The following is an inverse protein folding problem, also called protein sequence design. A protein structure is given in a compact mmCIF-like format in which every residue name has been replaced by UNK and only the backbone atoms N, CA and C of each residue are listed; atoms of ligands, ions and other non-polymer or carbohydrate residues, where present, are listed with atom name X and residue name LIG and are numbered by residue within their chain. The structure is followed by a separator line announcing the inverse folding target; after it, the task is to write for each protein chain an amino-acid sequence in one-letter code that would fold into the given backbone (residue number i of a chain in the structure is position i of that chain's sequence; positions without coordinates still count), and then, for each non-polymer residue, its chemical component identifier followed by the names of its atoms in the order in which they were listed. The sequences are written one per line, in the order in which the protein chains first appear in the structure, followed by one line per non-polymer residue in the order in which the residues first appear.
data_IF_041843489560
#
_entry.id   IF_041843489560
#
_cell.length_a   1.000
_cell.length_b   1.000
_cell.length_c   1.000
_cell.angle_alpha   90.00
_cell.angle_beta   90.00
_cell.angle_gamma   90.00
#
_symmetry.space_group_name_H-M   'P 1'
#
loop_
_entity.id
_entity.type
_entity.pdbx_description
1 polymer ?
#
# COMPACT_ATOMS: atom_id res chain seq x y z
N UNK A 1 -13.88 -11.81 -9.79
CA UNK A 1 -13.52 -10.53 -9.40
C UNK A 1 -13.14 -9.85 -11.15
N UNK A 2 -13.15 -10.69 -11.79
CA UNK A 2 -13.15 -10.61 -13.66
C UNK A 2 -14.36 -10.28 -14.42
N UNK A 3 -15.62 -10.70 -13.59
CA UNK A 3 -16.54 -10.50 -14.57
C UNK A 3 -18.14 -9.11 -14.25
N UNK A 4 -17.39 -8.22 -12.83
CA UNK A 4 -17.85 -6.80 -12.36
C UNK A 4 -16.92 -5.98 -13.19
N UNK A 5 -16.25 -5.93 -14.03
CA UNK A 5 -15.50 -5.09 -14.59
C UNK A 5 -16.19 -4.31 -15.85
N UNK A 6 -17.81 -4.71 -16.07
CA UNK A 6 -18.50 -3.78 -17.34
C UNK A 6 -19.41 -3.25 -16.79
N UNK A 7 -20.07 -3.42 -14.94
CA UNK A 7 -20.61 -2.63 -14.25
C UNK A 7 -20.09 -1.99 -13.77
N UNK A 8 -18.98 -2.19 -13.45
CA UNK A 8 -18.64 -0.64 -12.35
C UNK A 8 -17.94 0.47 -12.61
N UNK A 9 -18.44 0.90 -13.69
CA UNK A 9 -18.76 2.17 -13.82
C UNK A 9 -19.88 3.02 -12.15
N UNK A 10 -20.80 2.16 -12.14
CA UNK A 10 -22.09 2.68 -11.01
C UNK A 10 -21.67 2.51 -10.02
N UNK A 11 -20.87 1.91 -9.31
CA UNK A 11 -20.40 1.85 -7.85
C UNK A 11 -19.59 2.05 -7.32
N UNK A 12 -18.77 2.93 -7.24
CA UNK A 12 -17.64 2.83 -5.90
C UNK A 12 -17.91 2.78 -4.89
N UNK A 13 -18.82 2.58 -4.34
CA UNK A 13 -19.21 2.16 -3.34
C UNK A 13 -19.08 0.80 -3.25
N UNK A 14 -19.52 -0.46 -3.75
CA UNK A 14 -19.38 -1.72 -3.76
C UNK A 14 -17.80 -1.77 -3.65
N UNK A 15 -17.23 -1.43 -4.93
CA UNK A 15 -15.68 -1.40 -4.59
C UNK A 15 -14.71 -1.34 -3.02
N UNK A 16 -15.13 -0.16 -2.48
CA UNK A 16 -15.12 -0.01 -1.21
C UNK A 16 -15.54 -0.64 0.13
N UNK A 17 -16.78 -1.32 -0.04
CA UNK A 17 -17.57 -1.86 1.13
C UNK A 17 -16.48 -3.50 1.13
N UNK A 18 -16.40 -3.75 -0.40
CA UNK A 18 -15.71 -5.29 -0.39
C UNK A 18 -14.36 -5.78 0.13
N UNK A 19 -13.52 -4.22 -0.10
CA UNK A 19 -12.22 -3.83 0.37
C UNK A 19 -12.02 -3.85 2.10
N UNK A 20 -12.99 -2.90 2.25
CA UNK A 20 -13.10 -3.02 3.98
C UNK A 20 -13.72 -4.29 4.29
N UNK A 21 -14.44 -5.15 4.07
CA UNK A 21 -14.81 -6.53 4.62
C UNK A 21 -14.08 -7.69 4.90
N UNK A 22 -13.12 -7.74 3.64
CA UNK A 22 -12.26 -8.59 4.08
C UNK A 22 -11.39 -8.62 5.31
N UNK A 23 -10.70 -7.45 5.42
CA UNK A 23 -9.88 -7.00 6.45
C UNK A 23 -10.65 -7.12 8.09
N UNK A 24 -11.89 -6.49 7.96
CA UNK A 24 -12.48 -6.72 9.07
C UNK A 24 -13.12 -7.92 9.46
N UNK A 25 -13.36 -9.22 8.35
CA UNK A 25 -13.40 -10.26 8.62
C UNK A 25 -12.06 -10.99 9.06
N UNK A 26 -11.32 -10.80 8.59
CA UNK A 26 -9.60 -11.05 9.14
C UNK A 26 -9.94 -10.66 10.76
N UNK A 27 -10.16 -9.75 11.35
CA UNK A 27 -9.62 -8.96 12.63
C UNK A 27 -10.73 -9.43 13.51
N UNK A 28 -12.19 -9.84 12.90
CA UNK A 28 -12.75 -10.56 13.72
C UNK A 28 -12.33 -12.12 13.96
N UNK A 29 -12.02 -13.04 13.29
CA UNK A 29 -11.62 -13.89 13.19
C UNK A 29 -10.16 -14.13 14.44
N UNK A 30 -9.50 -13.27 13.76
CA UNK A 30 -8.07 -13.00 14.84
C UNK A 30 -8.46 -12.89 16.62
N UNK A 31 -9.85 -11.57 16.88
CA UNK A 31 -10.04 -11.75 17.79
C UNK A 31 -10.89 -12.43 18.46
N UNK A 32 -11.55 -13.49 17.45
CA UNK A 32 -12.36 -14.35 18.48
C UNK A 32 -11.80 -15.65 18.80
N UNK A 33 -10.65 -15.97 17.87
CA UNK A 33 -9.56 -16.92 17.93
C UNK A 33 -9.10 -16.49 19.25
N UNK A 34 -8.18 -15.69 19.17
CA UNK A 34 -6.95 -15.00 20.28
C UNK A 34 -8.05 -15.19 21.63
N UNK A 35 -9.01 -14.61 21.27
CA UNK A 35 -9.69 -14.14 23.01
C UNK A 35 -10.36 -15.81 23.29
N UNK A 36 -10.88 -16.27 22.19
CA UNK A 36 -10.85 -17.61 22.65
C UNK A 36 -10.06 -18.54 23.03
N UNK A 37 -8.93 -18.40 22.84
CA UNK A 37 -7.57 -19.30 22.88
C UNK A 37 -7.54 -19.11 24.16
N UNK A 38 -7.21 -17.33 24.87
CA UNK A 38 -7.13 -16.92 26.28
C UNK A 38 -7.64 -17.37 27.30
N UNK A 39 -9.20 -17.55 26.85
CA UNK A 39 -10.23 -17.83 27.80
C UNK A 39 -9.82 -19.84 28.31
N UNK A 40 -9.17 -20.62 27.31
CA UNK A 40 -8.99 -21.71 27.63
C UNK A 40 -7.70 -22.02 28.28
N UNK A 41 -6.95 -20.47 28.75
CA UNK A 41 -5.61 -20.51 29.22
C UNK A 41 -5.59 -20.37 30.73
N UNK A 42 -6.29 -18.76 30.29
CA UNK A 42 -6.59 -17.70 31.99
C UNK A 42 -8.18 -17.58 32.37
N UNK A 43 -8.22 -17.39 33.31
CA UNK A 43 -9.32 -16.71 34.38
C UNK A 43 -10.28 -16.38 33.20
N UNK A 44 -11.65 -16.30 33.19
CA UNK A 44 -12.17 -15.58 32.39
C UNK A 44 -12.19 -13.60 32.18
N UNK A 45 -12.10 -13.48 33.38
CA UNK A 45 -11.91 -11.78 34.15
C UNK A 45 -10.67 -11.34 33.73
N UNK A 46 -9.21 -12.29 33.71
CA UNK A 46 -7.98 -11.78 33.39
C UNK A 46 -8.15 -11.93 31.59
N UNK A 47 -8.84 -12.68 30.99
CA UNK A 47 -8.80 -12.51 29.31
C UNK A 47 -9.18 -11.77 28.48
N UNK A 48 -10.63 -11.28 29.67
CA UNK A 48 -11.23 -10.19 28.84
C UNK A 48 -10.59 -8.63 29.55
N UNK A 49 -9.60 -8.99 29.88
CA UNK A 49 -8.72 -7.43 30.22
C UNK A 49 -7.47 -7.68 28.98
N UNK A 50 -7.28 -8.21 28.36
CA UNK A 50 -6.06 -7.83 27.33
C UNK A 50 -6.97 -7.24 26.07
N UNK A 51 -8.23 -6.97 26.05
CA UNK A 51 -9.17 -6.53 25.01
C UNK A 51 -8.96 -4.82 24.92
N UNK A 52 -9.12 -3.90 26.08
CA UNK A 52 -8.73 -2.66 26.76
C UNK A 52 -6.96 -2.44 26.51
N UNK A 53 -6.27 -3.59 27.12
CA UNK A 53 -4.99 -2.98 26.90
C UNK A 53 -4.94 -3.28 25.74
N UNK A 54 -4.78 -4.25 24.96
CA UNK A 54 -4.22 -4.01 23.43
C UNK A 54 -4.97 -2.86 22.47
N UNK A 55 -6.46 -2.57 22.66
CA UNK A 55 -6.92 -1.53 21.73
C UNK A 55 -5.94 0.14 22.18
N UNK A 56 -5.91 -0.03 23.98
CA UNK A 56 -5.47 1.07 24.46
C UNK A 56 -3.81 1.17 23.83
N UNK A 57 -3.13 0.04 23.79
CA UNK A 57 -1.33 0.37 23.49
C UNK A 57 -1.20 1.10 21.86
N UNK A 58 -2.08 0.48 21.11
CA UNK A 58 -1.72 0.83 20.13
C UNK A 58 -2.40 2.44 19.61
N UNK A 59 -3.59 2.85 20.32
CA UNK A 59 -4.34 4.23 19.95
C UNK A 59 -3.54 5.17 20.77
N UNK A 60 -2.81 4.92 22.04
CA UNK A 60 -2.39 5.97 22.66
C UNK A 60 -0.86 5.97 21.75
N UNK A 61 -0.04 5.31 21.11
CA UNK A 61 1.37 5.37 19.90
C UNK A 61 1.20 6.37 19.57
N UNK A 62 1.35 7.73 19.59
CA UNK A 62 1.56 8.87 19.05
C UNK A 62 2.26 8.66 17.43
N UNK A 63 3.20 7.45 17.14
CA UNK A 63 3.29 7.52 16.16
C UNK A 63 2.39 6.85 15.07
N UNK A 64 1.37 5.88 15.33
CA UNK A 64 0.29 5.90 14.76
C UNK A 64 -0.65 7.24 13.85
N UNK A 65 -0.44 7.68 14.30
CA UNK A 65 -0.95 9.82 13.93
C UNK A 65 -0.09 9.50 12.40
N UNK A 66 0.47 9.08 12.62
CA UNK A 66 1.33 9.43 10.42
C UNK A 66 0.73 8.52 9.75
N UNK A 67 -0.47 7.24 10.22
CA UNK A 67 -0.94 6.40 9.07
C UNK A 67 -2.51 7.37 8.16
N UNK A 68 -3.03 7.59 9.70
CA UNK A 68 -4.25 8.63 9.15
C UNK A 68 -4.10 9.91 8.50
N UNK A 69 -3.04 10.66 8.65
CA UNK A 69 -2.61 11.43 7.82
C UNK A 69 -1.91 10.93 6.34
N UNK A 70 -1.19 10.23 6.25
CA UNK A 70 -0.60 9.44 4.95
C UNK A 70 -2.02 9.08 4.17
N UNK A 71 -2.83 8.49 4.58
CA UNK A 71 -4.17 8.17 3.91
C UNK A 71 -4.95 9.69 3.08
N UNK A 72 -5.12 10.29 4.09
CA UNK A 72 -5.76 11.53 3.61
C UNK A 72 -4.90 12.72 3.04
N UNK A 73 -3.60 12.43 3.17
CA UNK A 73 -2.51 13.02 1.82
C UNK A 73 -3.00 12.26 0.85
N UNK A 74 -3.14 10.98 0.73
CA UNK A 74 -3.12 10.68 -0.50
C UNK A 74 -4.41 10.60 -1.45
N UNK A 75 -6.02 10.36 -0.56
CA UNK A 75 -7.39 10.98 -0.99
C UNK A 75 -7.10 12.02 -1.58
N UNK A 76 -6.66 13.35 -0.86
CA UNK A 76 -6.42 14.32 -1.34
C UNK A 76 -5.58 14.84 -2.91
N UNK A 77 -4.04 14.02 -2.68
CA UNK A 77 -3.84 13.96 -4.08
C UNK A 77 -4.40 13.37 -5.11
N UNK A 78 -5.52 12.14 -5.10
CA UNK A 78 -6.42 12.20 -6.06
C UNK A 78 -6.96 12.92 -6.71
N UNK A 79 -7.67 13.69 -5.52
CA UNK A 79 -8.81 15.38 -6.09
C UNK A 79 -7.91 16.07 -6.43
N UNK A 80 -5.94 16.30 -6.51
CA UNK A 80 -5.37 17.09 -7.33
C UNK A 80 -5.55 16.79 -8.62
N UNK A 81 -5.84 15.88 -8.68
CA UNK A 81 -5.34 15.40 -10.28
C UNK A 81 -3.77 14.83 -10.71
N UNK A 82 -3.31 14.24 -9.51
CA UNK A 82 -1.83 14.36 -9.37
C UNK A 82 -1.95 12.91 -10.97
N UNK A 83 -2.33 11.79 -10.51
CA UNK A 83 -2.40 10.51 -11.12
C UNK A 83 -2.91 10.75 -12.69
N UNK A 84 -3.50 11.89 -13.11
CA UNK A 84 -3.38 12.29 -14.28
C UNK A 84 -2.21 12.69 -15.13
N UNK A 85 -1.54 13.94 -14.23
CA UNK A 85 -0.65 14.41 -14.23
C UNK A 85 0.44 13.37 -14.70
N UNK A 86 0.61 12.67 -14.12
CA UNK A 86 1.56 11.53 -13.82
C UNK A 86 1.61 10.39 -15.39
N UNK A 87 0.68 10.10 -15.68
CA UNK A 87 -0.04 9.26 -16.44
C UNK A 87 0.07 10.02 -18.17
N UNK A 88 -0.12 11.15 -18.04
CA UNK A 88 -0.21 12.14 -19.08
C UNK A 88 1.56 12.31 -19.70
N UNK A 89 2.25 12.44 -18.58
CA UNK A 89 3.61 12.66 -18.22
C UNK A 89 4.79 11.52 -19.41
N UNK A 90 4.22 10.19 -18.23
CA UNK A 90 4.48 9.23 -18.71
C UNK A 90 4.00 8.39 -19.99
N UNK A 91 3.30 8.99 -20.26
CA UNK A 91 2.67 8.74 -22.04
C UNK A 91 3.52 9.52 -22.94
N UNK A 92 3.45 10.71 -22.33
CA UNK A 92 4.56 11.71 -23.89
C UNK A 92 5.66 11.02 -24.01
N UNK A 93 6.60 10.42 -22.82
CA UNK A 93 7.56 9.85 -22.76
C UNK A 93 7.70 8.41 -23.20
N UNK A 94 6.98 7.39 -23.02
CA UNK A 94 6.93 5.90 -23.27
C UNK A 94 6.18 5.77 -23.84
N UNK A 95 4.78 6.19 -24.83
CA UNK A 95 3.74 5.88 -25.36
C UNK A 95 4.26 5.07 -26.76
N UNK A 96 5.34 5.65 -27.61
CA UNK A 96 5.66 4.77 -28.83
C UNK A 96 6.25 4.01 -28.94
N UNK A 97 6.75 3.58 -27.52
CA UNK A 97 7.69 1.79 -26.94
C UNK A 97 6.18 0.90 -27.25
N UNK A 98 7.08 -0.32 -27.36
CA UNK A 98 5.85 -1.39 -27.84
C UNK A 98 5.25 -1.79 -26.51
N UNK A 99 3.88 -1.58 -25.81
CA UNK A 99 3.05 -1.69 -25.11
C UNK A 99 3.28 -0.34 -24.19
N UNK A 100 3.38 0.80 -25.01
CA UNK A 100 3.80 1.87 -24.63
C UNK A 100 2.65 2.79 -23.41
N UNK A 101 1.75 2.39 -23.67
CA UNK A 101 0.23 3.13 -22.33
C UNK A 101 0.55 1.88 -21.53
N UNK A 102 1.08 0.72 -21.60
CA UNK A 102 0.70 -0.19 -20.20
C UNK A 102 2.42 0.00 -19.50
N UNK A 103 3.55 0.77 -20.26
CA UNK A 103 4.39 1.13 -19.33
C UNK A 103 4.15 2.57 -18.89
N UNK A 104 3.72 3.31 -19.54
CA UNK A 104 3.08 4.69 -19.07
C UNK A 104 2.57 4.54 -17.80
N UNK A 105 1.60 3.48 -18.05
CA UNK A 105 1.02 2.97 -16.63
C UNK A 105 1.69 2.85 -15.07
N UNK A 106 2.69 1.76 -15.74
CA UNK A 106 4.00 1.06 -14.76
C UNK A 106 4.23 2.65 -14.29
N UNK A 107 4.71 3.42 -14.95
CA UNK A 107 5.73 4.86 -13.95
C UNK A 107 4.93 5.79 -13.69
N UNK A 108 3.33 5.70 -14.12
CA UNK A 108 2.80 7.10 -13.38
C UNK A 108 2.36 6.47 -12.18
N UNK A 109 1.78 5.20 -12.16
CA UNK A 109 1.35 4.33 -11.06
C UNK A 109 2.76 4.69 -9.98
N UNK A 110 4.08 4.69 -10.26
CA UNK A 110 5.26 5.03 -9.26
C UNK A 110 5.10 6.19 -9.00
N UNK A 111 4.99 7.44 -9.86
CA UNK A 111 4.92 8.49 -9.49
C UNK A 111 3.70 9.06 -8.72
N UNK A 112 2.31 8.25 -8.82
CA UNK A 112 1.21 8.51 -8.01
C UNK A 112 1.40 7.87 -6.89
N UNK A 113 2.21 6.80 -6.95
CA UNK A 113 2.17 6.00 -4.97
C UNK A 113 3.32 6.73 -4.47
N UNK A 114 4.64 7.57 -4.88
CA UNK A 114 4.99 8.21 -4.32
C UNK A 114 3.93 9.81 -3.77
N UNK A 115 3.16 9.56 -3.37
CA UNK A 115 2.14 10.99 -3.19
C UNK A 115 1.12 10.04 -2.64
N UNK A 116 0.35 9.01 -3.22
CA UNK A 116 -0.79 8.37 -2.15
C UNK A 116 -0.47 7.43 -1.04
N UNK A 117 0.61 6.43 -1.67
CA UNK A 117 1.28 5.37 -0.74
C UNK A 117 0.42 4.40 -0.49
N UNK A 118 -0.86 4.22 -1.32
CA UNK A 118 -2.23 3.86 -1.37
C UNK A 118 -2.29 2.65 -2.58
N UNK A 119 -2.24 1.50 -2.57
CA UNK A 119 -2.17 0.53 -3.78
C UNK A 119 -4.08 0.30 -4.30
N UNK A 120 -5.20 0.52 -3.57
CA UNK A 120 -5.97 0.87 -3.71
C UNK A 120 -6.43 1.95 -4.60
N UNK A 121 -5.93 3.18 -4.11
CA UNK A 121 -5.80 4.60 -4.63
C UNK A 121 -5.56 4.17 -6.00
N UNK A 122 -4.38 3.77 -6.06
CA UNK A 122 -3.74 3.76 -7.39
C UNK A 122 -4.31 2.72 -8.36
N UNK A 123 -4.75 1.69 -8.07
CA UNK A 123 -5.65 1.02 -9.22
C UNK A 123 -6.91 1.60 -9.22
N UNK A 124 -7.79 2.38 -8.33
CA UNK A 124 -8.76 3.03 -8.64
C UNK A 124 -8.63 4.39 -9.69
N UNK A 125 -7.37 4.71 -9.75
CA UNK A 125 -7.23 5.88 -10.10
C UNK A 125 -6.58 5.59 -12.20
N UNK A 126 -5.60 4.32 -12.06
CA UNK A 126 -5.35 3.66 -13.00
C UNK A 126 -6.69 3.46 -13.93
N UNK A 127 -7.21 2.83 -13.10
CA UNK A 127 -8.37 1.58 -13.81
C UNK A 127 -9.63 2.73 -14.30
N UNK A 128 -9.24 3.98 -14.43
CA UNK A 128 -10.60 5.05 -14.79
C UNK A 128 -10.15 5.89 -15.74
N UNK A 129 -8.35 5.70 -15.77
CA UNK A 129 -7.65 7.07 -16.61
C UNK A 129 -7.04 6.14 -17.80
N UNK A 130 -6.02 4.99 -17.34
CA UNK A 130 -5.42 4.06 -18.18
C UNK A 130 -6.26 3.11 -18.87
N UNK A 131 -7.11 2.18 -18.38
CA UNK A 131 -7.94 0.87 -18.88
C UNK A 131 -8.92 2.00 -20.55
N UNK A 132 -9.61 2.71 -20.24
CA UNK A 132 -10.10 3.25 -21.12
C UNK A 132 -9.47 4.23 -22.44
N UNK A 133 -8.33 4.38 -22.22
CA UNK A 133 -7.26 4.60 -23.15
C UNK A 133 -6.48 3.58 -23.94
N UNK A 134 -5.82 2.82 -23.53
CA UNK A 134 -5.84 1.22 -23.57
C UNK A 134 -6.50 0.46 -24.45
N UNK A 135 -8.06 0.88 -23.90
CA UNK A 135 -9.07 -0.10 -24.69
C UNK A 135 -9.19 0.79 -26.17
N UNK A 136 -8.94 2.31 -26.51
CA UNK A 136 -9.72 2.75 -27.24
C UNK A 136 -8.31 2.71 -28.11
N UNK A 137 -6.97 2.43 -27.85
CA UNK A 137 -5.38 2.13 -28.69
C UNK A 137 -5.86 0.24 -28.92
N UNK A 138 -7.07 -0.22 -28.55
CA UNK A 138 -7.19 -1.79 -29.15
C UNK A 138 -6.29 -2.40 -28.43
N UNK A 139 -6.03 -2.19 -27.01
CA UNK A 139 -5.37 -2.81 -26.23
C UNK A 139 -5.89 -4.33 -26.01
N UNK A 140 -5.56 -5.63 -25.44
CA UNK A 140 -6.14 -6.58 -25.34
C UNK A 140 -6.62 -6.47 -23.83
N UNK A 141 -8.07 -6.35 -23.44
CA UNK A 141 -8.86 -6.21 -22.40
C UNK A 141 -8.10 -6.79 -20.76
N UNK A 142 -7.56 -7.72 -21.15
CA UNK A 142 -6.63 -9.15 -20.04
C UNK A 142 -5.32 -8.35 -19.55
N UNK A 143 -4.92 -7.91 -20.52
CA UNK A 143 -3.82 -7.08 -20.56
C UNK A 143 -3.84 -5.45 -19.69
N UNK A 144 -4.63 -4.64 -20.10
CA UNK A 144 -4.87 -3.26 -19.94
C UNK A 144 -4.97 -3.99 -18.12
N UNK A 145 -6.57 -4.42 -18.08
CA UNK A 145 -6.30 -4.93 -16.58
C UNK A 145 -5.44 -5.02 -15.72
N UNK A 146 -4.67 -6.34 -15.93
CA UNK A 146 -3.36 -6.90 -14.98
C UNK A 146 -2.62 -6.08 -15.18
N UNK A 147 -2.15 -4.86 -16.52
CA UNK A 147 -1.03 -3.99 -15.88
C UNK A 147 -1.53 -3.02 -15.16
N UNK A 148 -3.14 -2.88 -14.74
CA UNK A 148 -3.63 -1.66 -13.77
C UNK A 148 -3.39 -2.33 -12.38
N UNK A 149 -3.79 -3.68 -12.42
CA UNK A 149 -3.84 -4.34 -10.95
C UNK A 149 -2.33 -4.60 -10.45
N UNK A 150 -1.48 -5.17 -11.71
CA UNK A 150 -0.09 -4.90 -11.20
C UNK A 150 0.73 -3.98 -10.74
N UNK A 151 0.21 -2.62 -11.41
CA UNK A 151 1.16 -1.60 -11.04
C UNK A 151 0.46 -0.86 -9.80
N UNK A 152 -0.32 -1.16 -9.59
CA UNK A 152 -0.91 -0.64 -8.05
C UNK A 152 -0.08 -1.25 -6.97
N UNK A 153 0.74 -2.24 -7.00
CA UNK A 153 1.65 -2.85 -6.24
C UNK A 153 2.56 -2.03 -5.83
N UNK A 154 3.34 -1.18 -6.81
CA UNK A 154 4.57 -0.20 -6.59
C UNK A 154 4.37 0.68 -5.64
N UNK A 155 3.20 1.32 -5.23
CA UNK A 155 2.82 1.93 -4.44
C UNK A 155 2.87 1.68 -2.87
N UNK A 156 3.02 0.35 -3.02
CA UNK A 156 3.49 -0.38 -1.72
C UNK A 156 4.78 -0.14 -1.47
N UNK A 157 5.64 -0.03 -2.43
CA UNK A 157 6.97 -0.04 -2.36
C UNK A 157 7.79 1.52 -2.30
N UNK A 158 6.92 2.08 -3.13
CA UNK A 158 7.61 3.76 -3.37
C UNK A 158 6.98 4.55 -2.32
N UNK A 159 8.38 4.54 -1.54
CA UNK A 159 7.58 5.99 -0.36
C UNK A 159 7.32 7.23 -1.06
N UNK A 160 6.42 7.74 0.39
CA UNK A 160 6.19 7.32 1.48
C UNK A 160 4.78 6.33 1.12
N UNK A 161 5.09 5.18 1.66
CA UNK A 161 4.49 4.05 1.63
C UNK A 161 3.73 3.89 3.31
N UNK A 162 2.51 3.98 3.22
CA UNK A 162 1.25 3.11 4.39
C UNK A 162 1.88 1.98 4.82
N UNK A 163 2.37 0.95 4.33
CA UNK A 163 2.65 -0.43 4.84
C UNK A 163 4.19 -0.15 5.02
N UNK A 164 4.84 0.56 4.18
CA UNK A 164 6.01 0.85 5.63
C UNK A 164 6.48 1.11 6.89
N UNK A 165 5.36 2.33 6.93
CA UNK A 165 5.25 3.23 7.68
C UNK A 165 4.53 2.36 8.96
N UNK A 166 3.70 1.30 8.44
CA UNK A 166 2.62 0.13 9.73
C UNK A 166 4.00 -1.14 10.36
N UNK A 167 4.38 -1.42 9.10
CA UNK A 167 5.86 -2.16 9.49
C UNK A 167 6.79 -1.72 10.42
N UNK A 168 6.78 -0.41 10.01
CA UNK A 168 8.43 0.11 11.18
C UNK A 168 7.71 0.46 12.48
N UNK A 169 6.13 0.74 12.86
CA UNK A 169 5.69 0.62 13.57
C UNK A 169 5.46 -0.82 14.38
N UNK A 170 4.91 -1.94 13.83
CA UNK A 170 4.82 -2.59 14.83
C UNK A 170 6.24 -3.62 14.87
N UNK A 171 7.55 -3.18 13.90
CA UNK A 171 8.86 -4.09 14.71
C UNK A 171 9.40 -3.06 15.17
N UNK A 172 9.02 -2.00 15.65
CA UNK A 172 9.79 -0.80 16.45
C UNK A 172 10.81 -0.42 15.47
N UNK A 173 11.33 -0.12 13.97
CA UNK A 173 11.91 -0.13 13.29
C UNK A 173 11.71 1.37 12.81
N UNK A 174 12.89 1.83 12.62
CA UNK A 174 12.92 3.70 11.94
C UNK A 174 12.21 3.88 10.56
N UNK A 175 11.13 4.38 10.72
CA UNK A 175 10.53 4.60 9.44
C UNK A 175 10.63 4.75 8.27
N UNK A 176 11.83 6.45 9.07
CA UNK A 176 12.92 7.26 8.16
C UNK A 176 13.37 6.15 7.20
N UNK A 177 14.38 5.14 7.66
CA UNK A 177 15.12 4.08 7.21
C UNK A 177 14.37 3.25 6.27
N UNK A 178 13.41 2.70 6.66
CA UNK A 178 12.77 1.79 6.05
C UNK A 178 12.00 2.37 4.29
N UNK A 179 11.35 3.67 4.52
CA UNK A 179 10.85 4.40 3.50
C UNK A 179 12.31 4.89 3.02
N UNK A 180 13.40 4.71 3.09
CA UNK A 180 14.73 5.38 2.54
C UNK A 180 15.12 3.61 1.41
N UNK A 181 15.02 2.65 2.15
CA UNK A 181 15.40 1.00 1.83
C UNK A 181 14.32 1.02 0.69
N UNK A 182 12.90 1.49 0.93
CA UNK A 182 12.13 1.17 -0.35
C UNK A 182 12.62 1.89 -1.56
N UNK A 183 13.10 2.76 -1.85
CA UNK A 183 13.48 3.60 -2.81
C UNK A 183 13.90 2.48 -3.82
N UNK A 184 15.09 1.79 -3.31
CA UNK A 184 15.81 1.02 -4.35
C UNK A 184 14.85 -0.15 -5.10
N UNK A 185 14.29 -1.20 -4.14
CA UNK A 185 13.03 -2.13 -4.49
C UNK A 185 12.04 -1.59 -5.68
N UNK A 186 11.40 -0.21 -5.06
CA UNK A 186 10.46 0.38 -5.76
C UNK A 186 10.64 0.50 -7.43
N UNK A 187 12.22 1.29 -7.44
CA UNK A 187 12.78 1.49 -8.77
C UNK A 187 12.68 0.30 -9.88
N UNK A 188 13.45 -0.66 -8.75
CA UNK A 188 13.75 -2.20 -9.58
C UNK A 188 12.48 -2.52 -9.96
N UNK A 189 11.47 -2.94 -9.08
CA UNK A 189 10.18 -3.39 -9.11
C UNK A 189 9.18 -2.83 -10.62
N UNK A 190 9.36 -1.66 -11.04
CA UNK A 190 9.03 -0.18 -11.60
C UNK A 190 9.58 -0.36 -12.91
N UNK A 191 11.01 -0.32 -13.09
CA UNK A 191 11.46 -1.16 -14.03
C UNK A 191 11.57 -2.51 -14.91
N UNK A 192 11.28 -3.35 -13.76
CA UNK A 192 10.96 -5.16 -14.34
C UNK A 192 9.62 -5.14 -14.65
N UNK A 193 8.59 -4.41 -14.07
CA UNK A 193 7.14 -4.62 -14.84
C UNK A 193 7.18 -3.82 -16.06
N UNK A 194 7.79 -2.79 -16.52
CA UNK A 194 7.83 -1.88 -17.59
C UNK A 194 8.72 -2.66 -18.74
N UNK A 195 9.41 -3.68 -18.34
CA UNK A 195 10.14 -4.36 -18.92
C UNK A 195 9.37 -5.69 -19.67
N UNK A 196 8.69 -6.26 -18.36
CA UNK A 196 8.07 -7.08 -19.08
C UNK A 196 6.71 -6.82 -19.79
N UNK A 197 6.21 -5.72 -19.46
CA UNK A 197 4.85 -5.44 -20.88
C UNK A 197 5.71 -5.34 -21.73
N UNK A 198 6.52 -4.27 -21.74
CA UNK A 198 7.52 -4.19 -23.55
C UNK A 198 7.87 -5.24 -23.98
N UNK A 199 8.20 -6.69 -23.34
CA UNK A 199 8.71 -7.59 -23.69
C UNK A 199 7.40 -8.59 -24.30
N UNK A 200 6.57 -8.51 -23.46
CA UNK A 200 5.37 -9.30 -23.22
C UNK A 200 4.65 -8.50 -25.22
N UNK A 201 4.87 -7.18 -25.21
CA UNK A 201 4.01 -6.67 -25.92
C UNK A 201 5.04 -6.65 -27.37
N UNK A 202 6.27 -7.03 -27.51
CA UNK A 202 6.88 -7.30 -28.37
C UNK A 202 6.57 -8.79 -28.66
N UNK A 203 6.60 -9.74 -27.61
CA UNK A 203 6.03 -10.84 -28.31
C UNK A 203 4.50 -11.06 -28.93
N UNK A 204 3.53 -10.42 -28.32
CA UNK A 204 2.51 -10.58 -29.12
C UNK A 204 1.99 -8.52 -29.63
N UNK A 205 2.14 -8.36 -30.97
CA UNK A 205 2.27 -7.42 -30.86
C UNK A 205 0.50 -6.67 -31.32
N UNK A 206 -0.44 -7.78 -31.73
CA UNK A 206 -1.88 -7.75 -31.22
C UNK A 206 -1.88 -7.16 -30.04
N UNK A 207 -1.87 -7.75 -28.88
CA UNK A 207 -2.00 -7.63 -28.14
C UNK A 207 -1.90 -6.42 -27.04
N UNK A 208 -1.04 -5.34 -28.23
CA UNK A 208 -0.82 -4.05 -27.37
C UNK A 208 0.05 -3.61 -28.06
N UNK A 209 -0.96 -2.84 -29.43
CA UNK A 209 -0.97 -2.28 -30.85
C UNK A 209 -0.16 -0.85 -30.34
N UNK A 210 0.65 -0.47 -31.00
CA UNK A 210 1.82 0.84 -30.86
C UNK A 210 0.59 1.99 -31.53
N UNK A 211 0.21 3.33 -30.56
CA UNK A 211 -0.43 3.91 -30.73
C UNK A 211 0.08 5.29 -31.92
N UNK A 212 -0.35 5.03 -33.15
CA UNK A 212 0.30 6.05 -33.85
C UNK A 212 0.00 7.92 -33.74
N UNK A 213 -1.46 8.02 -32.88
CA UNK A 213 -1.13 9.23 -32.70
C UNK A 213 -1.13 10.17 -30.93
N UNK A 214 -0.30 9.39 -30.86
CA UNK A 214 0.58 10.08 -29.11
C UNK A 214 1.51 11.29 -30.03
N UNK A 215 1.29 12.46 -29.48
CA UNK A 215 2.18 13.61 -29.60
C UNK A 215 3.58 12.95 -28.72
N UNK A 216 4.30 12.48 -29.06
CA UNK A 216 5.82 12.53 -28.33
C UNK A 216 6.88 13.80 -28.48
N UNK A 217 6.47 14.75 -29.12
CA UNK A 217 7.30 15.69 -29.46
C UNK A 217 8.15 16.00 -28.09
N UNK A 218 9.55 16.72 -28.29
CA UNK A 218 9.82 17.53 -27.26
C UNK A 218 9.25 18.53 -26.61
N UNK A 219 8.65 19.47 -26.97
CA UNK A 219 7.40 20.06 -26.66
C UNK A 219 6.67 19.58 -25.48
N UNK A 220 5.85 18.67 -26.05
CA UNK A 220 5.28 17.51 -25.25
C UNK A 220 5.78 16.97 -24.27
N UNK A 221 6.66 16.48 -24.27
CA UNK A 221 7.73 16.24 -22.77
C UNK A 221 7.91 16.92 -22.16
N UNK A 222 8.61 18.22 -22.52
CA UNK A 222 8.75 19.03 -21.27
C UNK A 222 7.38 19.92 -20.95
N UNK A 223 6.04 19.85 -21.63
CA UNK A 223 4.75 20.41 -21.50
C UNK A 223 4.41 19.93 -19.72
N UNK A 224 4.28 18.56 -20.30
CA UNK A 224 3.73 16.87 -19.33
C UNK A 224 4.82 17.40 -18.08
N UNK A 225 6.04 17.19 -18.51
CA UNK A 225 6.90 17.08 -17.25
C UNK A 225 6.80 18.31 -16.06
N UNK A 226 6.27 19.84 -17.15
CA UNK A 226 6.28 20.83 -16.15
C UNK A 226 4.62 20.64 -15.40
N UNK A 227 4.38 19.71 -15.33
CA UNK A 227 2.66 19.22 -14.82
C UNK A 227 3.11 18.53 -13.39
N UNK A 228 3.98 17.75 -13.65
CA UNK A 228 4.31 17.01 -12.48
C UNK A 228 5.02 17.83 -11.42
N UNK A 229 5.18 19.12 -11.14
CA UNK A 229 5.71 20.53 -10.47
C UNK A 229 5.12 19.67 -8.77
N UNK A 230 3.78 20.14 -9.44
CA UNK A 230 3.29 19.26 -7.83
C UNK A 230 2.78 18.63 -6.67
N UNK A 231 3.19 17.09 -7.89
CA UNK A 231 3.64 16.00 -7.38
C UNK A 231 5.48 15.92 -6.90
N UNK A 232 5.93 16.76 -7.43
CA UNK A 232 7.32 16.61 -7.21
C UNK A 232 7.95 17.62 -5.90
N UNK A 233 6.88 18.59 -5.99
CA UNK A 233 6.96 19.61 -4.68
C UNK A 233 6.34 18.47 -3.16
N UNK A 234 5.27 17.86 -2.98
CA UNK A 234 4.68 17.17 -2.47
C UNK A 234 5.73 16.38 -1.78
N UNK A 235 6.09 15.23 -2.84
CA UNK A 235 6.95 14.58 -2.73
C UNK A 235 8.55 15.08 -1.86
N UNK A 236 9.01 15.92 -2.43
CA UNK A 236 10.54 16.46 -2.09
C UNK A 236 10.34 17.29 -0.56
N UNK A 237 8.95 17.85 -0.18
CA UNK A 237 8.67 18.47 0.87
C UNK A 237 8.52 17.16 1.98
N UNK A 238 7.72 16.23 1.58
CA UNK A 238 7.63 15.12 2.83
C UNK A 238 8.44 14.44 3.01
N UNK A 239 8.99 13.37 1.58
CA UNK A 239 10.70 13.18 1.79
C UNK A 239 11.63 13.32 2.17
N UNK A 240 11.26 14.53 1.85
CA UNK A 240 12.97 15.76 2.06
C UNK A 240 13.22 15.94 3.35
N UNK A 241 11.76 16.38 4.32
CA UNK A 241 11.63 16.66 5.62
C UNK A 241 11.81 15.10 6.57
N UNK A 242 11.71 14.24 6.15
CA UNK A 242 11.90 13.00 6.86
C UNK A 242 13.65 12.47 6.60
N UNK A 243 13.99 12.92 5.79
CA UNK A 243 15.08 12.22 5.24
C UNK A 243 16.38 13.25 5.87
N UNK A 244 16.02 14.33 5.64
CA UNK A 244 16.96 15.73 6.33
C UNK A 244 17.10 15.40 7.58
N UNK A 245 15.77 14.59 8.71
CA UNK A 245 15.58 14.56 10.18
C UNK A 245 15.07 16.44 10.64
N UNK A 246 14.23 16.82 9.96
CA UNK A 246 13.74 18.10 10.18
C UNK A 246 12.41 18.00 10.72
N UNK A 247 11.80 17.27 10.00
CA UNK A 247 10.80 16.30 10.38
C UNK A 247 10.16 14.73 10.80
N UNK A 248 9.62 14.66 12.06
CA UNK A 248 9.29 12.99 11.88
C UNK A 248 7.98 12.67 10.91
N UNK A 249 7.81 11.44 10.59
CA UNK A 249 7.05 10.70 9.96
C UNK A 249 5.69 11.28 9.79
N UNK A 250 5.30 11.46 11.12
CA UNK A 250 3.86 12.27 11.61
C UNK A 250 3.37 13.74 10.81
N UNK A 251 5.09 14.59 11.71
CA UNK A 251 4.84 16.34 11.54
C UNK A 251 5.30 16.43 9.53
N UNK A 252 5.79 15.24 8.90
CA UNK A 252 5.97 15.23 7.69
C UNK A 252 4.42 14.84 6.67
N UNK A 253 3.75 13.84 7.27
CA UNK A 253 2.38 13.79 6.94
C UNK A 253 1.59 14.93 6.72
N UNK A 254 1.42 15.41 8.40
CA UNK A 254 0.93 16.45 8.76
C UNK A 254 1.13 17.91 7.32
N UNK A 255 2.26 18.05 7.05
CA UNK A 255 2.60 19.01 6.26
C UNK A 255 2.05 18.66 5.08
N UNK A 256 2.44 17.22 4.77
CA UNK A 256 1.85 16.07 3.24
C UNK A 256 0.07 16.75 3.23
N UNK A 257 -0.84 16.45 3.99
CA UNK A 257 -2.08 16.89 3.87
C UNK A 257 -2.67 18.20 3.65
N UNK A 258 -1.56 19.24 4.09
CA UNK A 258 -1.79 20.70 4.41
C UNK A 258 -1.64 21.24 2.89
N UNK A 259 -0.12 20.34 2.50
CA UNK A 259 0.07 20.43 0.84
C UNK A 259 -0.53 19.99 -0.41
N UNK A 260 -1.35 18.95 -0.36
CA UNK A 260 -2.59 17.90 -0.78
C UNK A 260 -3.79 19.20 -0.93
N UNK A 261 -4.34 19.39 0.02
CA UNK A 261 -4.95 20.52 0.14
C UNK A 261 -4.86 21.97 -0.35
N UNK A 262 -3.72 22.10 -0.80
CA UNK A 262 -3.65 23.79 -0.94
C UNK A 262 -3.18 23.38 -2.77
N UNK A 263 -2.95 22.17 -2.87
CA UNK A 263 -2.87 21.86 -4.39
C UNK A 263 -4.25 21.67 -5.04
N UNK A 264 -5.35 20.78 -4.30
CA UNK A 264 -6.91 20.44 -4.42
C UNK A 264 -7.68 22.43 -4.65
N UNK A 265 -6.94 22.92 -3.96
CA UNK A 265 -7.20 24.46 -3.75
C UNK A 265 -6.97 25.27 -5.40
N UNK A 266 -5.84 25.23 -5.40
CA UNK A 266 -4.92 25.77 -6.31
C UNK A 266 -5.33 25.60 -7.88
N UNK A 267 -6.03 24.26 -7.83
CA UNK A 267 -6.51 23.49 -8.95
C UNK A 267 -7.93 23.59 -9.33
N UNK A 268 -8.22 24.16 -8.54
CA UNK A 268 -9.93 24.96 -8.71
C UNK A 268 -10.94 23.62 -8.42
N UNK A 269 -10.19 22.54 -7.75
CA UNK A 269 -11.04 21.44 -7.45
C UNK A 269 -11.35 21.30 -5.79
N UNK A 270 -11.11 22.15 -4.91
CA UNK A 270 -12.14 22.17 -3.71
C UNK A 270 -13.29 22.21 -3.71
N UNK A 271 -14.10 21.02 -3.16
CA UNK A 271 -15.10 21.16 -2.82
C UNK A 271 -15.17 20.53 -1.75
N UNK A 272 -16.71 21.07 -0.52
CA UNK A 272 -16.75 20.60 0.36
C UNK A 272 -17.29 19.42 0.69
N UNK A 273 -17.86 18.48 -0.96
CA UNK A 273 -18.11 17.22 -0.74
C UNK A 273 -16.54 16.38 -1.14
N UNK A 274 -15.86 16.79 -1.88
CA UNK A 274 -14.68 16.22 -2.19
C UNK A 274 -13.63 16.00 -0.60
N UNK A 275 -13.89 17.27 0.03
CA UNK A 275 -12.79 17.51 1.46
C UNK A 275 -13.35 16.08 2.11
N UNK A 276 -15.06 16.62 2.66
CA UNK A 276 -15.86 15.57 3.21
C UNK A 276 -15.45 13.98 3.14
N UNK A 277 -15.46 13.53 1.71
CA UNK A 277 -15.01 12.02 1.55
C UNK A 277 -14.18 11.79 1.61
N UNK A 278 -12.85 12.72 1.59
CA UNK A 278 -11.56 12.15 1.67
C UNK A 278 -11.51 12.11 3.27
N UNK A 279 -11.81 12.95 4.15
CA UNK A 279 -11.96 12.74 5.69
C UNK A 279 -13.03 11.43 6.23
N UNK A 280 -13.62 11.25 5.16
CA UNK A 280 -14.36 9.79 5.59
C UNK A 280 -13.82 8.59 5.34
N UNK A 281 -13.50 8.62 4.03
CA UNK A 281 -12.81 7.65 3.73
C UNK A 281 -11.37 6.86 4.37
N UNK A 282 -10.61 8.44 4.64
CA UNK A 282 -9.06 8.50 5.83
C UNK A 282 -9.52 7.73 6.86
N UNK A 283 -10.65 7.99 7.41
CA UNK A 283 -11.40 7.64 8.78
C UNK A 283 -11.65 6.38 8.78
N UNK A 284 -12.30 5.65 7.83
CA UNK A 284 -12.81 4.02 7.69
C UNK A 284 -11.88 3.39 7.62
N UNK A 285 -10.53 3.53 6.73
CA UNK A 285 -9.29 2.77 6.46
C UNK A 285 -8.88 2.89 7.56
N UNK A 286 -8.52 4.04 8.26
CA UNK A 286 -7.34 4.27 9.56
C UNK A 286 -8.40 3.60 10.50
N UNK A 287 -9.64 3.23 10.82
CA UNK A 287 -10.56 2.51 11.71
C UNK A 287 -10.25 0.86 11.23
N UNK A 288 -10.30 0.51 10.22
CA UNK A 288 -9.84 -0.51 9.85
C UNK A 288 -8.53 -0.87 10.11
N UNK A 289 -7.45 -0.59 10.03
CA UNK A 289 -5.98 -0.15 10.57
C UNK A 289 -6.14 -1.29 11.89
N UNK A 290 -6.77 0.25 12.41
CA UNK A 290 -6.82 0.12 13.81
C UNK A 290 -7.37 -0.99 14.81
N UNK A 291 -8.49 -1.58 14.21
CA UNK A 291 -8.96 -2.86 14.64
C UNK A 291 -8.64 -4.03 14.50
N UNK A 292 -7.79 -4.20 12.96
CA UNK A 292 -6.52 -4.97 13.21
C UNK A 292 -5.83 -5.44 13.60
N UNK A 293 -5.21 -4.22 14.04
CA UNK A 293 -3.74 -3.83 15.07
C UNK A 293 -4.61 -4.49 16.57
N UNK A 294 -5.81 -4.31 16.87
CA UNK A 294 -6.43 -4.78 18.17
C UNK A 294 -6.30 -6.11 17.97
N UNK A 295 -7.20 -6.21 17.26
CA UNK A 295 -7.59 -7.80 17.47
C UNK A 295 -6.17 -9.10 16.57
N UNK A 296 -5.14 -8.15 16.29
CA UNK A 296 -3.78 -8.64 15.99
C UNK A 296 -2.92 -8.55 17.39
N UNK A 297 -3.11 -7.56 18.34
CA UNK A 297 -2.42 -8.05 19.46
C UNK A 297 -2.88 -9.04 20.27
N UNK A 298 -4.60 -9.24 20.74
CA UNK A 298 -4.97 -10.03 21.19
C UNK A 298 -4.75 -11.89 20.82
N UNK A 299 -4.70 -12.04 19.73
CA UNK A 299 -4.05 -12.83 18.61
C UNK A 299 -2.57 -13.58 18.91
N UNK A 300 -1.73 -12.48 18.73
CA UNK A 300 0.01 -12.36 19.19
C UNK A 300 0.18 -12.41 20.85
N UNK A 301 -0.75 -12.18 21.58
CA UNK A 301 -0.35 -12.73 22.91
C UNK A 301 -0.97 -13.82 22.81
N UNK A 302 -2.14 -14.17 22.57
CA UNK A 302 -2.32 -16.02 22.76
C UNK A 302 -1.25 -17.05 21.98
N UNK A 303 -0.72 -16.42 21.08
CA UNK A 303 0.52 -17.53 20.53
C UNK A 303 2.08 -17.26 21.02
N UNK A 304 1.87 -16.16 22.19
CA UNK A 304 2.86 -15.65 22.62
C UNK A 304 2.88 -16.68 23.76
N UNK A 305 1.68 -16.76 24.60
CA UNK A 305 1.58 -17.28 25.95
C UNK A 305 1.30 -18.96 25.84
N UNK A 306 0.83 -18.99 24.39
CA UNK A 306 0.40 -20.60 25.20
C UNK A 306 2.18 -21.59 24.69
N UNK A 307 2.45 -20.84 24.33
CA UNK A 307 4.14 -21.08 23.36
C UNK A 307 4.17 -21.72 22.37
N UNK A 308 3.20 -21.78 20.80
CA UNK A 308 3.09 -22.15 19.58
C UNK A 308 4.44 -21.37 19.24
N UNK A 309 4.95 -20.04 19.50
CA UNK A 309 5.45 -19.39 18.53
C UNK A 309 7.05 -20.04 18.72
N UNK A 310 7.46 -20.05 20.18
CA UNK A 310 8.36 -21.16 20.58
C UNK A 310 8.67 -22.28 19.87
N UNK A 311 7.83 -22.93 20.36
CA UNK A 311 7.21 -24.02 19.92
C UNK A 311 8.16 -24.79 17.88
N UNK A 312 7.18 -22.95 17.28
CA UNK A 312 7.30 -23.32 16.18
C UNK A 312 9.20 -22.44 15.37
N UNK A 313 9.33 -21.93 16.19
CA UNK A 313 10.90 -21.77 16.54
C UNK A 313 11.65 -22.37 17.03
N UNK A 314 11.09 -23.18 17.61
CA UNK A 314 11.98 -24.55 17.77
C UNK A 314 12.23 -25.54 16.83
N UNK A 315 10.99 -25.72 16.41
CA UNK A 315 10.95 -26.83 15.33
C UNK A 315 11.77 -26.28 13.82
N UNK A 316 11.60 -25.10 13.49
CA UNK A 316 12.42 -24.43 12.58
C UNK A 316 14.21 -24.64 12.89
N UNK A 317 14.47 -23.86 13.41
CA UNK A 317 15.89 -24.40 14.03
C UNK A 317 16.24 -25.18 14.20
N UNK A 318 15.78 -26.49 14.41
CA UNK A 318 15.57 -28.22 14.14
C UNK A 318 16.27 -28.64 13.28
N UNK A 319 15.20 -28.13 12.18
CA UNK A 319 15.44 -28.51 10.23
C UNK A 319 17.13 -27.65 9.84
N UNK A 320 17.81 -27.42 10.41
CA UNK A 320 19.31 -26.45 10.14
C UNK A 320 19.08 -26.17 9.02
N UNK A 321 18.23 -25.51 8.40
CA UNK A 321 18.10 -24.62 6.97
C UNK A 321 19.12 -23.97 7.44
N UNK A 322 19.67 -24.03 6.02
CA UNK A 322 20.57 -22.64 5.54
C UNK A 322 19.33 -21.24 5.38
N UNK A 323 19.95 -20.14 5.44
CA UNK A 323 19.53 -18.81 5.37
C UNK A 323 18.37 -18.93 3.64
N UNK A 324 19.35 -18.70 2.82
CA UNK A 324 18.47 -19.14 1.76
C UNK A 324 17.54 -19.99 1.59
N UNK A 325 17.40 -21.31 2.25
CA UNK A 325 15.78 -22.00 2.05
C UNK A 325 14.94 -21.46 2.91
N UNK A 326 15.40 -20.88 4.17
CA UNK A 326 14.47 -20.19 5.01
C UNK A 326 13.78 -18.95 3.92
N UNK A 327 14.46 -18.32 3.77
CA UNK A 327 14.09 -16.64 3.00
C UNK A 327 13.18 -17.33 1.83
N UNK A 328 13.60 -18.66 0.88
CA UNK A 328 12.31 -19.27 0.16
C UNK A 328 11.35 -19.46 0.32
N UNK A 329 11.52 -20.53 2.00
CA UNK A 329 10.14 -20.52 2.34
C UNK A 329 9.47 -19.43 3.06
N UNK A 330 9.72 -18.36 3.51
CA UNK A 330 8.78 -17.32 3.63
C UNK A 330 8.50 -16.93 2.01
N UNK A 331 8.87 -16.78 1.28
CA UNK A 331 8.47 -15.94 0.18
C UNK A 331 7.20 -17.12 -0.37
N UNK A 332 7.58 -18.41 -0.19
CA UNK A 332 6.39 -19.29 -0.71
C UNK A 332 4.83 -19.14 0.15
N UNK A 333 5.38 -18.55 1.44
CA UNK A 333 4.25 -18.59 2.58
C UNK A 333 3.81 -17.35 2.13
N UNK A 334 4.02 -16.57 1.82
CA UNK A 334 3.72 -15.34 1.65
C UNK A 334 2.66 -15.23 0.27
N UNK A 335 3.45 -15.95 -0.95
CA UNK A 335 3.04 -15.58 -1.69
C UNK A 335 1.42 -16.57 -1.78
N UNK A 336 1.47 -17.69 -1.20
CA UNK A 336 0.33 -18.73 -0.92
C UNK A 336 -0.66 -17.55 0.16
N UNK A 337 -0.36 -16.93 1.18
CA UNK A 337 -1.40 -16.03 1.77
C UNK A 337 -2.05 -14.86 1.21
N UNK A 338 -0.93 -14.66 0.78
CA UNK A 338 -1.13 -13.02 -0.30
C UNK A 338 -2.27 -13.86 -1.30
N UNK A 339 -2.70 -14.64 -1.70
CA UNK A 339 -3.74 -14.88 -2.14
C UNK A 339 -5.22 -14.90 -1.64
N UNK A 340 -5.39 -14.67 -0.57
CA UNK A 340 -6.24 -15.15 0.39
C UNK A 340 -6.20 -13.68 1.34
N UNK A 341 -4.92 -13.36 1.59
CA UNK A 341 -5.12 -12.13 2.70
C UNK A 341 -4.40 -10.79 1.90
N UNK A 342 -5.15 -9.67 2.31
CA UNK A 342 -4.16 -8.25 2.12
C UNK A 342 -3.13 -8.39 3.26
N UNK A 343 -2.27 -6.89 2.75
CA UNK A 343 -1.01 -7.23 2.90
C UNK A 343 -0.63 -6.83 4.23
N UNK A 344 -1.70 -5.88 4.58
CA UNK A 344 -2.09 -5.38 6.32
C UNK A 344 -2.08 -6.71 7.39
N UNK A 345 -3.50 -7.21 6.61
CA UNK A 345 -3.67 -8.62 7.61
C UNK A 345 -2.86 -9.29 7.74
N UNK A 346 -1.90 -9.68 6.40
CA UNK A 346 -0.84 -10.89 6.69
C UNK A 346 0.20 -10.26 7.55
N UNK A 347 0.81 -9.04 7.21
CA UNK A 347 1.51 -9.08 8.33
C UNK A 347 1.44 -8.72 9.81
N UNK A 348 0.40 -8.46 9.86
CA UNK A 348 -0.58 -8.36 11.75
C UNK A 348 0.14 -9.86 12.22
N UNK A 349 -0.71 -10.83 11.11
CA UNK A 349 -0.79 -12.31 11.45
C UNK A 349 0.72 -13.04 11.64
N UNK A 350 1.57 -12.60 10.74
CA UNK A 350 2.95 -13.63 10.57
C UNK A 350 3.95 -12.58 11.65
N UNK A 351 3.54 -11.37 11.62
CA UNK A 351 4.77 -10.92 12.58
C UNK A 351 5.32 -10.84 13.95
N UNK A 352 4.01 -11.73 15.04
CA UNK A 352 4.58 -12.17 16.00
C UNK A 352 4.98 -13.43 15.99
N UNK A 353 5.38 -14.04 14.71
CA UNK A 353 6.14 -15.33 14.52
C UNK A 353 7.26 -15.53 14.10
N UNK A 354 7.78 -14.46 12.87
CA UNK A 354 8.75 -13.71 12.09
C UNK A 354 10.06 -12.89 13.30
N UNK A 355 9.28 -12.36 13.51
CA UNK A 355 9.84 -10.83 14.95
C UNK A 355 10.72 -11.38 16.25
N UNK A 356 12.12 -11.84 16.32
CA UNK A 356 13.17 -12.03 16.81
C UNK A 356 12.63 -11.25 18.19
N UNK A 357 12.80 -9.90 17.51
CA UNK A 357 12.49 -8.96 19.10
C UNK A 357 11.83 -8.92 20.06
N UNK A 358 10.64 -9.43 19.54
CA UNK A 358 9.87 -9.29 21.05
C UNK A 358 9.97 -10.43 21.78
N UNK A 359 10.36 -10.83 21.16
CA UNK A 359 11.06 -12.67 22.19
C UNK A 359 12.16 -12.43 23.30
N UNK A 360 13.18 -11.27 23.09
CA UNK A 360 14.33 -10.87 23.64
C UNK A 360 13.84 -10.02 25.02
N UNK A 361 12.78 -9.02 24.51
CA UNK A 361 12.90 -8.00 25.61
C UNK A 361 12.02 -8.35 27.00
N UNK A 362 11.31 -9.97 26.70
CA UNK A 362 10.56 -10.65 28.10
C UNK A 362 11.35 -11.58 28.55
N UNK A 363 12.88 -11.64 28.05
CA UNK A 363 13.72 -12.02 28.87
C UNK A 363 15.05 -11.47 30.10
N UNK A 364 14.72 -10.67 29.71
CA UNK A 364 15.58 -9.29 30.68
C UNK A 364 14.90 -8.93 31.90
N UNK A 365 13.80 -9.44 32.13
CA UNK A 365 12.89 -8.90 33.43
C UNK A 365 12.70 -10.57 34.51
N UNK A 366 13.34 -11.26 33.77
CA UNK A 366 13.44 -12.57 35.00
C UNK A 366 14.64 -12.29 35.67
#
# INVERSE_FOLDING_TARGET
FFFQAEDGIRDSSVTGVQTCALPISIAYGMAVVGLGGMMLVYPLDAAFKFIPTGLFSYTSNFTLSALPLFILMGTLAFYADLGKDAYDAAKAWFGRVPGGLGVATVYSSAIFGACSGSSLSAVAVFSKIAVPEMQRANYNPKLALGVVASAGCLDVLIPPSILMVFYGIITETSVGQLLIAGIMPGILTAVLMATGVTLYARMYPEAAPISSDLDTSWAAKLATLKRLWAAAILFTVVLGAIYTGIATPDEAAAVGVVGSLFLVWVRGNLTWERVRFSFIDSAKVTAMIFMLLGAGYIFATFLSTTGVVSTMTGWIKGMDLSFWALMVGIVVLYLFLGCFLDAISMMVLTMPILDRKSTRLNSSHT
#
